data_IF_195685883013
#
_entry.id   IF_195685883013
#
_cell.length_a   1.000
_cell.length_b   1.000
_cell.length_c   1.000
_cell.angle_alpha   90.00
_cell.angle_beta   90.00
_cell.angle_gamma   90.00
#
_symmetry.space_group_name_H-M   'P 1'
#
loop_
_entity.id
_entity.type
_entity.pdbx_description
1 polymer ?
#
# COMPACT_ATOMS: atom_id res chain seq x y z
N UNK A 1 -14.13 1.94 21.99
CA UNK A 1 -14.28 2.62 20.37
C UNK A 1 -13.19 2.17 20.28
N UNK A 2 -12.61 1.56 19.02
CA UNK A 2 -11.59 1.13 18.78
C UNK A 2 -11.00 2.81 17.47
N UNK A 3 -10.31 3.46 17.78
CA UNK A 3 -9.78 4.79 17.55
C UNK A 3 -8.59 3.82 16.48
N UNK A 4 -8.95 3.84 15.14
CA UNK A 4 -8.59 3.90 14.18
C UNK A 4 -7.59 4.95 13.47
N UNK A 5 -6.34 4.94 14.05
CA UNK A 5 -5.46 6.56 13.20
C UNK A 5 -5.54 6.42 12.36
N UNK A 6 -5.78 7.75 12.07
CA UNK A 6 -6.13 8.36 11.10
C UNK A 6 -4.51 9.33 10.59
N UNK A 7 -4.77 8.62 9.68
CA UNK A 7 -2.80 9.53 8.93
C UNK A 7 -3.54 10.38 8.24
N UNK A 8 -2.11 12.06 8.84
CA UNK A 8 -1.92 13.17 8.06
C UNK A 8 -1.27 13.63 6.95
N UNK A 9 -0.90 13.41 5.69
CA UNK A 9 -0.13 13.62 4.73
C UNK A 9 -0.45 14.86 4.14
N UNK A 10 1.09 15.77 3.51
CA UNK A 10 0.94 16.70 3.33
C UNK A 10 1.37 16.07 1.75
N UNK A 11 0.97 16.65 0.68
CA UNK A 11 1.46 16.43 -1.03
C UNK A 11 2.52 16.68 -0.93
N UNK A 12 3.42 17.49 0.02
CA UNK A 12 4.85 17.71 -0.59
C UNK A 12 5.84 16.00 -0.14
N UNK A 13 4.97 15.30 0.64
CA UNK A 13 5.38 13.88 1.55
C UNK A 13 4.96 13.01 0.33
N UNK A 14 4.39 13.15 -0.36
CA UNK A 14 3.86 12.27 -1.62
C UNK A 14 5.07 11.95 -2.66
N UNK A 15 5.47 10.37 -2.75
CA UNK A 15 6.17 10.82 -3.81
C UNK A 15 6.24 10.70 -4.94
N UNK A 16 7.22 10.60 -5.82
CA UNK A 16 6.83 11.35 -7.53
C UNK A 16 7.81 9.81 -7.83
N UNK A 17 5.78 9.36 -8.59
CA UNK A 17 6.02 8.22 -9.28
C UNK A 17 5.97 8.27 -10.62
N UNK A 18 6.77 7.91 -11.55
CA UNK A 18 5.88 8.29 -12.80
C UNK A 18 4.79 6.86 -13.08
N UNK A 19 3.79 6.87 -13.02
CA UNK A 19 2.90 6.19 -13.27
C UNK A 19 2.21 6.08 -14.67
N UNK A 20 2.47 5.11 -15.47
CA UNK A 20 1.66 4.67 -16.47
C UNK A 20 0.19 4.95 -16.99
N UNK A 21 -0.46 5.12 -17.93
CA UNK A 21 -2.14 5.72 -18.42
C UNK A 21 -2.43 3.68 -18.38
N UNK A 22 -1.73 2.92 -17.51
CA UNK A 22 -2.09 1.46 -18.10
C UNK A 22 -2.38 1.26 -16.46
N UNK A 23 -3.19 0.33 -16.21
CA UNK A 23 -3.30 -0.91 -15.02
C UNK A 23 -1.73 -1.74 -14.70
N UNK A 24 -1.32 -1.71 -13.79
CA UNK A 24 -0.11 -2.33 -13.06
C UNK A 24 0.00 -2.34 -11.41
N UNK A 25 1.38 -2.61 -11.49
CA UNK A 25 1.84 -3.08 -9.83
C UNK A 25 2.92 -2.18 -10.00
N UNK A 26 2.51 -0.84 -8.52
CA UNK A 26 4.27 -0.67 -8.21
C UNK A 26 5.22 -1.48 -7.42
N UNK A 27 5.96 -1.78 -7.52
CA UNK A 27 6.79 -2.82 -7.02
C UNK A 27 8.21 -2.16 -6.06
N UNK A 28 7.88 -2.52 -4.71
CA UNK A 28 9.01 -1.61 -3.79
C UNK A 28 9.89 -2.83 -3.32
N UNK A 29 11.30 -2.47 -3.50
CA UNK A 29 12.04 -3.55 -2.17
C UNK A 29 11.74 -3.52 -0.75
N UNK A 30 12.46 -4.78 -0.49
CA UNK A 30 12.43 -5.10 1.25
C UNK A 30 13.30 -4.09 2.08
N UNK A 31 14.11 -3.70 1.45
CA UNK A 31 14.94 -2.77 2.65
C UNK A 31 14.93 -1.19 2.09
N UNK A 32 14.79 -0.76 2.77
CA UNK A 32 14.46 0.75 2.94
C UNK A 32 16.11 1.29 3.18
N UNK A 33 16.63 1.54 1.67
CA UNK A 33 17.99 2.72 1.47
C UNK A 33 17.31 3.84 1.76
N UNK A 34 17.57 4.64 2.81
CA UNK A 34 18.03 5.49 2.88
C UNK A 34 19.22 6.15 2.20
N UNK A 35 18.77 6.20 0.85
CA UNK A 35 19.59 7.30 0.13
C UNK A 35 19.94 8.78 0.91
N UNK A 36 21.37 8.79 1.24
CA UNK A 36 21.87 9.53 2.56
C UNK A 36 22.02 10.63 2.00
N UNK A 37 21.00 11.30 1.18
CA UNK A 37 21.11 12.90 0.70
C UNK A 37 19.53 13.52 0.70
N UNK A 38 19.08 13.87 1.76
CA UNK A 38 17.75 14.98 1.89
C UNK A 38 16.41 14.39 0.99
N UNK A 39 16.63 13.62 0.75
CA UNK A 39 15.64 13.21 -0.61
C UNK A 39 15.41 12.44 -1.27
N UNK A 40 15.50 10.91 -0.18
CA UNK A 40 15.89 9.68 -1.20
C UNK A 40 14.90 8.98 -2.26
N UNK A 41 15.01 9.24 -3.39
CA UNK A 41 14.55 8.65 -4.35
C UNK A 41 14.21 6.80 -4.17
N UNK A 42 12.63 6.58 -4.11
CA UNK A 42 13.34 5.12 -3.89
C UNK A 42 12.66 4.37 -5.24
N UNK A 43 13.96 3.35 -5.46
CA UNK A 43 13.66 2.41 -6.87
C UNK A 43 12.34 1.64 -6.19
N UNK A 44 11.85 1.99 -7.67
CA UNK A 44 10.40 1.19 -7.97
C UNK A 44 10.40 0.57 -9.26
N UNK A 45 9.91 -0.71 -9.56
CA UNK A 45 9.66 -1.16 -10.61
C UNK A 45 7.92 -1.11 -11.08
N UNK A 46 7.98 -0.96 -12.38
CA UNK A 46 6.43 -1.07 -12.98
C UNK A 46 5.86 -2.36 -13.25
N UNK A 47 5.37 -3.25 -13.04
CA UNK A 47 4.73 -3.75 -13.35
C UNK A 47 3.11 -3.81 -14.95
N UNK A 48 3.02 -4.19 -15.70
CA UNK A 48 2.14 -3.90 -16.56
C UNK A 48 1.15 -5.21 -15.61
N UNK A 49 -0.11 -5.03 -15.98
CA UNK A 49 -0.96 -6.36 -15.28
C UNK A 49 -2.51 -5.98 -15.78
N UNK A 50 -3.10 -6.98 -16.63
CA UNK A 50 -4.35 -6.65 -16.38
C UNK A 50 -5.78 -6.05 -15.40
N UNK A 51 -6.10 -5.66 -15.81
CA UNK A 51 -7.28 -5.12 -15.28
C UNK A 51 -7.87 -5.71 -13.95
N UNK A 52 -8.47 -7.06 -14.54
CA UNK A 52 -9.15 -8.27 -13.83
C UNK A 52 -7.93 -8.60 -13.11
N UNK A 53 -6.67 -9.16 -12.95
CA UNK A 53 -5.25 -9.94 -12.23
C UNK A 53 -5.10 -9.02 -11.48
N UNK A 54 -5.11 -7.86 -11.48
CA UNK A 54 -4.38 -6.78 -10.57
C UNK A 54 -4.57 -7.48 -9.15
N UNK A 55 -4.85 -8.07 -8.46
CA UNK A 55 -5.50 -8.01 -6.90
C UNK A 55 -4.53 -9.69 -7.10
N UNK A 56 -4.81 -10.62 -7.63
CA UNK A 56 -4.11 -11.70 -7.75
C UNK A 56 -3.12 -11.51 -8.14
N UNK A 57 -2.19 -10.62 -9.03
CA UNK A 57 -0.86 -10.38 -9.41
C UNK A 57 -0.08 -9.99 -7.96
N UNK A 58 -0.79 -8.92 -7.30
CA UNK A 58 -0.35 -7.98 -6.64
C UNK A 58 0.06 -9.22 -5.34
N UNK A 59 -1.21 -9.88 -4.63
CA UNK A 59 -0.47 -11.15 -3.89
C UNK A 59 0.81 -11.63 -4.15
N UNK A 60 0.58 -12.61 -5.86
CA UNK A 60 1.42 -13.17 -6.15
C UNK A 60 2.94 -13.04 -6.20
N UNK A 61 2.83 -11.46 -6.68
CA UNK A 61 4.27 -10.47 -6.34
C UNK A 61 4.77 -10.32 -5.10
N UNK A 62 4.04 -9.83 -4.27
CA UNK A 62 3.97 -9.63 -2.59
C UNK A 62 4.91 -10.96 -2.34
N UNK A 63 4.73 -12.33 -2.54
CA UNK A 63 5.28 -13.42 -2.11
C UNK A 63 7.33 -13.44 -2.83
N UNK A 64 7.14 -12.57 -3.67
CA UNK A 64 8.58 -12.82 -4.58
C UNK A 64 9.87 -11.56 -3.07
N UNK A 65 10.90 -12.81 -2.91
CA UNK A 65 11.73 -12.44 -2.00
C UNK A 65 12.24 -11.37 -1.65
N UNK A 66 12.89 -10.47 -2.87
CA UNK A 66 13.21 -9.07 -2.55
C UNK A 66 12.36 -8.07 -2.44
N UNK A 67 10.77 -8.06 -2.46
CA UNK A 67 9.52 -7.08 -2.79
C UNK A 67 9.13 -6.96 -1.42
N UNK A 68 8.99 -5.55 -0.82
CA UNK A 68 9.05 -5.30 0.79
C UNK A 68 7.25 -5.20 0.62
N UNK A 69 6.61 -3.99 -0.49
CA UNK A 69 5.44 -3.45 -0.62
C UNK A 69 5.50 -3.88 -2.34
N UNK A 70 3.96 -4.20 -2.30
CA UNK A 70 3.25 -3.36 -3.76
C UNK A 70 1.62 -3.17 -3.65
N UNK A 71 1.93 -2.37 -4.29
CA UNK A 71 1.05 -0.93 -4.71
C UNK A 71 0.15 -1.56 -5.70
N UNK A 72 -0.87 -1.52 -6.12
CA UNK A 72 -1.51 -1.65 -7.26
C UNK A 72 -2.02 -0.29 -7.97
N UNK A 73 -2.49 -0.10 -9.02
CA UNK A 73 -2.06 0.94 -9.69
C UNK A 73 -2.93 0.85 -10.74
N UNK A 74 -4.83 0.94 -10.46
CA UNK A 74 -5.44 1.12 -11.60
C UNK A 74 -5.13 2.20 -12.57
N UNK A 75 -4.70 2.06 -14.13
CA UNK A 75 -4.71 3.09 -14.59
C UNK A 75 -5.83 4.56 -15.06
N UNK A 76 -7.02 3.71 -14.72
CA UNK A 76 -7.93 4.85 -14.83
C UNK A 76 -8.30 5.63 -13.56
N UNK A 77 -7.84 5.49 -12.64
CA UNK A 77 -7.73 6.00 -11.01
C UNK A 77 -6.85 7.42 -11.43
N UNK A 78 -6.89 8.18 -10.56
CA UNK A 78 -5.64 9.34 -10.13
C UNK A 78 -4.99 8.65 -9.67
N UNK A 79 -4.04 9.37 -10.28
CA UNK A 79 -2.14 8.77 -9.51
C UNK A 79 -2.02 9.42 -8.32
N UNK A 80 -2.43 10.33 -7.79
CA UNK A 80 -2.43 10.25 -6.28
C UNK A 80 -2.94 9.33 -5.28
N UNK A 81 -3.80 8.97 -5.54
CA UNK A 81 -4.71 7.20 -4.83
C UNK A 81 -3.52 6.28 -4.60
N UNK A 82 -2.96 5.83 -5.95
CA UNK A 82 -1.64 4.86 -6.29
C UNK A 82 -0.18 5.84 -5.34
N UNK A 83 -0.06 6.85 -5.71
CA UNK A 83 1.14 7.59 -4.52
C UNK A 83 0.41 7.76 -2.86
N UNK A 84 -0.30 7.70 -2.74
CA UNK A 84 -0.87 7.76 -1.38
C UNK A 84 -1.08 6.14 -0.55
N UNK A 85 -1.24 5.29 -1.42
CA UNK A 85 -1.38 4.05 -1.05
C UNK A 85 -0.22 3.39 -0.75
N UNK A 86 0.77 3.87 -2.26
CA UNK A 86 2.20 3.64 -1.92
C UNK A 86 3.07 4.05 -1.15
N UNK A 87 2.79 5.60 -0.63
CA UNK A 87 3.48 5.79 0.69
C UNK A 87 3.01 4.91 2.17
N UNK A 88 1.64 4.89 2.22
CA UNK A 88 0.97 4.23 3.26
C UNK A 88 1.53 2.35 3.48
N UNK A 89 1.76 2.32 2.03
CA UNK A 89 2.65 0.51 2.15
C UNK A 89 3.50 0.64 2.54
N UNK A 90 4.35 1.59 1.91
CA UNK A 90 5.85 1.64 3.13
C UNK A 90 6.32 2.04 4.31
N UNK A 91 5.50 2.60 4.80
CA UNK A 91 5.19 3.09 6.15
C UNK A 91 4.70 1.44 7.29
N UNK A 92 3.98 1.25 6.84
CA UNK A 92 3.28 -0.16 6.91
C UNK A 92 4.66 -1.46 7.02
N UNK A 93 4.88 -1.04 5.87
CA UNK A 93 6.56 -2.38 6.09
C UNK A 93 7.16 -2.04 6.89
N UNK A 94 7.77 -0.89 6.78
CA UNK A 94 8.81 -0.14 7.82
C UNK A 94 8.42 -0.35 9.29
N UNK A 95 7.15 -0.48 9.81
CA UNK A 95 6.59 -0.22 11.12
C UNK A 95 6.73 -1.76 11.04
N UNK A 96 6.08 -2.98 10.38
CA UNK A 96 6.27 -4.50 10.51
C UNK A 96 8.13 -4.38 11.08
N UNK A 97 8.83 -4.38 9.98
CA UNK A 97 10.13 -4.58 10.25
C UNK A 97 10.44 -4.24 11.59
N UNK A 98 10.48 -2.65 12.03
CA UNK A 98 10.79 -2.01 13.29
C UNK A 98 10.48 -3.46 14.51
N UNK A 99 9.38 -3.82 14.48
CA UNK A 99 8.50 -4.78 15.10
C UNK A 99 8.68 -6.11 15.18
N UNK A 100 9.86 -6.97 14.23
CA UNK A 100 10.58 -8.01 14.03
C UNK A 100 9.26 -8.83 13.11
N UNK A 101 8.42 -7.81 11.88
CA UNK A 101 7.32 -8.95 11.70
C UNK A 101 7.85 -8.51 9.49
N UNK A 102 8.41 -9.39 9.79
CA UNK A 102 9.07 -9.51 7.98
C UNK A 102 7.84 -10.37 7.50
N UNK A 103 6.87 -9.31 7.04
CA UNK A 103 6.13 -9.76 5.90
C UNK A 103 5.54 -8.36 5.16
N UNK A 104 5.65 -9.20 3.92
CA UNK A 104 5.23 -7.77 2.67
C UNK A 104 4.10 -7.29 2.84
N UNK A 105 3.55 -6.20 2.40
CA UNK A 105 2.81 -5.31 2.33
C UNK A 105 2.16 -5.14 0.80
N UNK A 106 0.58 -5.38 0.85
CA UNK A 106 -0.33 -4.91 -0.63
C UNK A 106 -1.31 -4.07 -0.50
N UNK A 107 -1.33 -2.34 -1.20
CA UNK A 107 -2.22 -1.66 -0.93
C UNK A 107 -2.50 -1.34 -2.59
N UNK A 108 -4.02 -0.95 -2.36
CA UNK A 108 -4.45 -0.44 -2.67
C UNK A 108 -4.89 1.14 -2.49
N UNK A 109 -5.42 2.58 -3.85
CA UNK A 109 -5.82 3.77 -3.33
C UNK A 109 -7.62 3.90 -3.54
N UNK A 110 -7.80 2.83 -4.11
CA UNK A 110 -9.25 2.72 -4.39
C UNK A 110 -10.03 1.24 -3.75
N UNK A 111 -11.18 1.16 -3.87
CA UNK A 111 -11.80 0.00 -3.43
C UNK A 111 -12.07 -0.51 -4.59
N UNK A 112 -11.24 -1.98 -4.79
CA UNK A 112 -11.31 -3.30 -5.98
C UNK A 112 -13.32 -3.69 -5.92
N UNK A 113 -13.85 -3.62 -6.79
CA UNK A 113 -15.04 -5.01 -6.89
C UNK A 113 -14.57 -5.92 -5.31
N UNK A 114 -15.79 -6.46 -4.57
CA UNK A 114 -15.88 -7.10 -3.77
C UNK A 114 -15.05 -8.44 -3.81
N UNK A 115 -15.80 -8.50 -5.40
CA UNK A 115 -15.85 -10.02 -6.25
C UNK A 115 -13.96 -10.56 -6.08
N UNK A 116 -13.26 -9.37 -6.50
CA UNK A 116 -11.67 -9.57 -6.93
C UNK A 116 -11.33 -9.76 -5.46
N UNK A 117 -11.32 -9.54 -4.09
CA UNK A 117 -10.76 -10.04 -3.00
C UNK A 117 -11.67 -10.78 -2.44
N UNK A 118 -12.88 -11.19 -2.65
CA UNK A 118 -14.17 -12.07 -2.00
C UNK A 118 -13.75 -13.63 -2.21
N UNK A 119 -13.30 -13.99 -3.56
CA UNK A 119 -12.93 -15.24 -3.80
C UNK A 119 -11.93 -15.72 -3.70
N UNK A 120 -11.03 -15.29 -2.70
CA UNK A 120 -9.40 -15.63 -2.66
C UNK A 120 -9.01 -15.72 -1.38
N UNK A 121 -9.66 -16.09 -0.68
CA UNK A 121 -9.20 -16.12 1.09
C UNK A 121 -8.77 -14.78 1.10
N UNK A 122 -8.76 -13.53 0.95
CA UNK A 122 -7.85 -12.24 1.26
C UNK A 122 -8.85 -11.25 2.28
N UNK A 123 -8.17 -10.72 2.76
CA UNK A 123 -8.90 -9.53 3.86
C UNK A 123 -8.58 -8.67 3.13
N UNK A 124 -9.53 -7.32 3.37
CA UNK A 124 -9.10 -6.03 2.94
C UNK A 124 -9.18 -5.30 4.35
N UNK A 125 -8.38 -4.39 5.10
CA UNK A 125 -8.09 -3.40 5.70
C UNK A 125 -8.09 -2.37 5.82
N UNK A 126 -9.38 -1.42 6.15
CA UNK A 126 -8.82 -0.17 5.80
C UNK A 126 -8.03 0.29 6.81
N UNK A 127 -7.49 1.98 5.75
CA UNK A 127 -6.46 2.28 6.40
C UNK A 127 -7.35 4.32 6.13
N UNK A 128 -7.59 4.85 6.77
CA UNK A 128 -8.16 6.25 6.26
C UNK A 128 -6.86 6.81 6.93
N UNK A 129 -7.03 7.70 5.52
CA UNK A 129 -5.61 9.04 5.13
C UNK A 129 -6.40 10.61 5.26
N UNK A 130 -5.88 11.26 5.39
CA UNK A 130 -6.30 12.88 5.24
C UNK A 130 -4.77 13.39 4.40
N UNK A 131 -5.50 13.97 3.20
CA UNK A 131 -4.13 14.63 2.33
C UNK A 131 -4.91 16.23 2.35
N UNK A 132 -3.78 16.82 2.80
CA UNK A 132 -4.26 18.38 2.82
C UNK A 132 -4.23 18.50 1.20
N UNK A 133 -5.37 19.84 1.03
CA UNK A 133 -5.54 20.20 -0.63
C UNK A 133 -5.15 21.53 -0.02
N UNK A 134 -4.61 22.46 -0.57
CA UNK A 134 -4.38 23.79 0.08
C UNK A 134 -4.79 24.12 1.38
N UNK A 135 -5.82 24.29 1.90
CA UNK A 135 -6.33 24.90 3.16
C UNK A 135 -7.26 23.58 4.01
N UNK A 136 -7.90 22.84 3.11
CA UNK A 136 -8.92 21.81 3.09
C UNK A 136 -8.07 20.54 3.07
N UNK A 137 -8.71 19.40 4.13
CA UNK A 137 -8.31 18.40 4.43
C UNK A 137 -9.45 17.08 3.19
N UNK A 138 -9.23 16.31 2.43
CA UNK A 138 -9.84 15.01 1.85
C UNK A 138 -9.31 14.04 2.64
N UNK A 139 -10.51 12.90 2.99
CA UNK A 139 -10.57 11.73 3.51
C UNK A 139 -10.41 10.91 2.56
N UNK A 140 -9.40 9.98 2.52
CA UNK A 140 -9.40 8.91 1.45
C UNK A 140 -9.23 7.97 2.60
N UNK A 141 -9.72 6.34 1.90
CA UNK A 141 -9.95 5.07 2.27
C UNK A 141 -8.87 4.19 1.47
N UNK A 142 -7.85 3.74 2.11
CA UNK A 142 -6.85 3.09 1.30
C UNK A 142 -7.05 1.78 2.22
N UNK A 143 -6.64 0.42 1.22
CA UNK A 143 -6.72 -0.78 1.70
C UNK A 143 -5.55 -1.33 1.55
N UNK A 144 -5.32 -1.95 2.66
CA UNK A 144 -4.23 -3.05 2.88
C UNK A 144 -4.77 -4.58 2.61
N UNK A 145 -4.29 -4.99 1.78
CA UNK A 145 -4.57 -6.29 1.41
C UNK A 145 -3.54 -7.66 1.72
N UNK A 146 -4.68 -8.76 2.94
CA UNK A 146 -3.84 -9.58 3.73
C UNK A 146 -4.41 -11.33 3.40
N UNK A 147 -3.76 -12.41 3.31
CA UNK A 147 -3.50 -13.65 3.64
C UNK A 147 -4.31 -13.52 4.53
N UNK A 148 -4.80 -14.66 4.71
CA UNK A 148 -5.76 -15.12 6.25
C UNK A 148 -4.78 -15.39 7.27
N UNK A 149 -3.50 -15.88 6.98
CA UNK A 149 -2.40 -15.84 8.24
C UNK A 149 -2.02 -14.47 8.94
N UNK A 150 -1.56 -13.64 7.59
CA UNK A 150 -1.49 -12.34 8.10
C UNK A 150 -2.02 -11.30 8.72
N UNK A 151 -3.41 -11.68 8.13
CA UNK A 151 -4.70 -10.84 9.16
C UNK A 151 -4.76 -11.35 10.39
N UNK A 152 -4.65 -12.67 10.55
CA UNK A 152 -4.63 -13.25 12.07
C UNK A 152 -3.83 -12.55 12.58
N UNK A 153 -2.32 -12.92 12.10
CA UNK A 153 -1.06 -12.19 13.12
C UNK A 153 -1.08 -10.59 13.11
N UNK A 154 -1.82 -9.79 12.28
CA UNK A 154 -2.47 -8.68 12.30
C UNK A 154 -3.03 -8.41 13.52
N UNK A 155 -4.56 -8.88 13.84
CA UNK A 155 -4.79 -9.03 14.85
C UNK A 155 -4.36 -9.28 16.46
N UNK A 156 -3.39 -10.45 16.14
CA UNK A 156 -2.84 -10.51 17.33
C UNK A 156 -1.47 -9.44 18.30
N UNK A 157 -1.00 -8.55 17.07
CA UNK A 157 -0.38 -7.33 16.99
C UNK A 157 -1.33 -5.70 17.19
N UNK A 158 -2.24 -6.01 17.00
CA UNK A 158 -3.10 -4.47 17.45
C UNK A 158 -4.01 -5.06 18.51
N UNK A 159 -4.21 -5.96 19.47
CA UNK A 159 -4.49 -5.80 21.06
C UNK A 159 -3.49 -4.85 21.48
N UNK A 160 -3.80 -4.09 22.65
CA UNK A 160 -3.07 -3.45 23.70
C UNK A 160 -2.65 -5.18 24.47
N UNK A 161 -1.41 -5.08 24.67
CA UNK A 161 -1.01 -5.85 25.81
C UNK A 161 -0.68 -4.80 26.86
#
# INVERSE_FOLDING_TARGET
MSIVPVWEVDPLELPTLELPETDGLVLAGASGARDGSGGGCVEVEFLAVDADELLRRAVEAAAWPHIGSVTVHPGRDPAERTRLAFLIGRQLRLERSARGWDSPVVTLGSALRPEAAGGQGLRMVPHHVRLRCGDRWNRHTLWEVMGLRQYVTWLDRRAPG
#
